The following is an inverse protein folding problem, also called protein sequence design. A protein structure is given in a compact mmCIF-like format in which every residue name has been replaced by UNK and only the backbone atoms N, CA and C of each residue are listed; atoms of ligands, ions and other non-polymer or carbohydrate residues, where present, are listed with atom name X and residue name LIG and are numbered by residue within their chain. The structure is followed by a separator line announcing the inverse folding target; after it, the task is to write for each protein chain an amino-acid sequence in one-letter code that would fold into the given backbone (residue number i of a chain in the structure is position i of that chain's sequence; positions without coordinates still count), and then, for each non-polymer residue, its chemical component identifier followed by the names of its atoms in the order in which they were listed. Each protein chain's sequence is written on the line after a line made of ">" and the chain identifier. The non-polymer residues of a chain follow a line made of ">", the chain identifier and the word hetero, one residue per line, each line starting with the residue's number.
data_IF_935916523973
#
_entry.id   IF_935916523973
#
_cell.length_a   1.000
_cell.length_b   1.000
_cell.length_c   1.000
_cell.angle_alpha   90.00
_cell.angle_beta   90.00
_cell.angle_gamma   90.00
#
_symmetry.space_group_name_H-M   'P 1'
#
loop_
_entity.id
_entity.type
_entity.pdbx_description
1 polymer ?
#
# COMPACT_ATOMS: atom_id res chain seq x y z
N UNK A 1 46.95 22.29 1.89
CA UNK A 1 45.94 21.89 3.15
C UNK A 1 44.67 21.92 2.18
N UNK A 2 44.48 20.79 1.75
CA UNK A 2 43.11 20.39 1.44
C UNK A 2 42.40 19.34 1.76
N UNK A 3 41.34 19.11 2.35
CA UNK A 3 40.62 18.57 3.04
C UNK A 3 40.14 17.17 1.88
N UNK A 4 40.39 16.20 1.70
CA UNK A 4 39.81 15.05 1.05
C UNK A 4 38.82 15.06 1.50
N UNK A 5 37.48 15.37 0.73
CA UNK A 5 35.98 14.56 0.62
C UNK A 5 36.37 12.54 0.24
N UNK A 6 35.86 12.19 1.35
CA UNK A 6 35.89 10.90 1.45
C UNK A 6 34.75 10.55 0.90
N UNK A 7 34.24 9.88 -0.54
CA UNK A 7 33.09 10.03 -1.27
C UNK A 7 31.92 8.74 -0.43
N UNK A 8 32.42 7.67 0.64
CA UNK A 8 31.72 6.99 1.30
C UNK A 8 30.19 6.97 2.32
N UNK A 9 29.77 8.56 1.88
CA UNK A 9 28.65 8.74 2.78
C UNK A 9 27.37 8.30 2.10
N UNK A 10 26.90 7.75 1.86
CA UNK A 10 25.69 7.50 0.71
C UNK A 10 25.25 5.83 1.20
N UNK A 11 25.01 5.80 2.31
CA UNK A 11 24.59 4.62 2.26
C UNK A 11 23.37 4.63 2.65
N UNK A 12 22.26 4.06 1.37
CA UNK A 12 21.31 4.24 1.08
C UNK A 12 20.87 3.12 1.26
N UNK A 13 20.20 2.53 2.42
CA UNK A 13 19.26 1.61 3.18
C UNK A 13 18.20 1.65 2.50
N UNK A 14 18.53 0.67 1.77
CA UNK A 14 17.26 -0.17 1.02
C UNK A 14 16.60 -0.72 1.95
N UNK A 15 15.66 -0.34 2.70
CA UNK A 15 14.62 -1.26 4.08
C UNK A 15 14.65 -2.16 2.65
N UNK A 16 14.46 -3.57 3.33
CA UNK A 16 14.39 -4.71 2.39
C UNK A 16 13.00 -4.69 2.88
N UNK A 17 12.30 -5.12 1.51
CA UNK A 17 10.59 -5.61 1.08
C UNK A 17 10.40 -6.57 2.23
N UNK A 18 10.52 -6.59 3.56
CA UNK A 18 10.32 -7.46 4.44
C UNK A 18 8.93 -8.63 3.71
N UNK A 19 9.09 -9.37 3.72
CA UNK A 19 7.75 -10.67 3.19
C UNK A 19 7.44 -10.79 4.53
N UNK A 20 6.07 -10.24 4.88
CA UNK A 20 4.77 -10.81 6.15
C UNK A 20 4.82 -11.99 5.72
N UNK A 21 5.12 -13.56 6.68
CA UNK A 21 4.85 -14.38 6.50
C UNK A 21 3.50 -14.70 5.96
N UNK A 22 2.79 -15.19 4.97
CA UNK A 22 1.67 -16.18 4.75
C UNK A 22 0.98 -16.71 5.98
N UNK A 23 2.02 -17.31 6.97
CA UNK A 23 1.23 -18.00 7.97
C UNK A 23 0.90 -17.17 8.84
N UNK A 24 1.80 -15.89 8.97
CA UNK A 24 0.86 -15.48 10.42
C UNK A 24 -0.32 -15.12 10.02
N UNK A 25 -0.79 -14.59 9.10
CA UNK A 25 -2.34 -14.28 8.58
C UNK A 25 -3.30 -15.00 8.72
N UNK A 26 -2.87 -16.31 7.83
CA UNK A 26 -3.59 -18.47 7.68
C UNK A 26 -3.92 -18.55 9.39
N UNK A 27 -3.02 -18.38 10.35
CA UNK A 27 -3.12 -19.28 11.61
C UNK A 27 -4.68 -18.60 12.60
N UNK A 28 -4.93 -17.52 11.52
CA UNK A 28 -6.40 -17.05 11.95
C UNK A 28 -6.60 -16.03 13.66
N UNK A 29 -5.02 -16.12 13.88
CA UNK A 29 -4.56 -14.57 15.39
C UNK A 29 -5.03 -13.74 14.53
N UNK A 30 -5.92 -12.60 15.59
CA UNK A 30 -5.88 -11.37 15.69
C UNK A 30 -4.94 -10.54 15.96
N UNK A 31 -4.49 -9.54 14.79
CA UNK A 31 -3.24 -8.82 15.25
C UNK A 31 -3.59 -7.81 14.82
N UNK A 32 -3.08 -6.61 15.09
CA UNK A 32 -3.57 -5.14 14.15
C UNK A 32 -1.92 -4.59 14.13
N UNK A 33 -1.42 -3.51 12.96
CA UNK A 33 -0.58 -2.62 12.59
C UNK A 33 -0.53 -1.70 13.65
N UNK A 34 0.17 -1.50 14.37
CA UNK A 34 0.76 -0.67 15.22
C UNK A 34 0.25 1.46 14.61
N UNK A 35 -1.01 2.01 15.71
CA UNK A 35 -0.97 3.23 15.48
C UNK A 35 0.04 4.25 14.64
N UNK A 36 1.49 4.29 14.78
CA UNK A 36 2.81 5.20 14.65
C UNK A 36 3.30 4.75 13.38
N UNK A 37 3.03 3.29 12.94
CA UNK A 37 3.30 2.88 11.49
C UNK A 37 3.28 4.09 10.41
N UNK A 38 4.24 4.32 9.49
CA UNK A 38 3.92 4.86 8.66
C UNK A 38 3.84 4.11 7.14
N UNK A 39 3.81 2.50 7.07
CA UNK A 39 3.85 2.22 6.56
C UNK A 39 2.20 1.48 6.23
N UNK A 40 1.98 0.20 6.24
CA UNK A 40 1.04 -0.66 5.52
C UNK A 40 0.97 -2.07 4.83
N UNK A 41 -0.10 -2.85 4.74
CA UNK A 41 -0.02 -4.25 3.97
C UNK A 41 -0.77 -3.68 2.55
N UNK A 42 -0.62 -4.22 1.40
CA UNK A 42 -1.69 -4.68 0.42
C UNK A 42 -1.87 -6.35 0.43
N UNK A 43 -3.69 -6.76 1.19
CA UNK A 43 -3.60 -8.20 1.25
C UNK A 43 -4.01 -8.80 -0.08
N UNK A 44 -3.92 -9.38 -1.07
CA UNK A 44 -4.46 -9.96 -2.05
C UNK A 44 -5.18 -11.30 -1.38
N UNK A 45 -6.62 -11.42 -1.89
CA UNK A 45 -7.32 -12.22 -1.76
C UNK A 45 -7.78 -12.84 -3.25
N UNK A 46 -9.12 -14.21 -3.08
CA UNK A 46 -9.03 -14.54 -4.32
C UNK A 46 -9.74 -13.54 -4.99
N UNK A 47 -10.32 -12.89 -4.66
CA UNK A 47 -11.30 -12.18 -5.79
C UNK A 47 -11.11 -10.18 -5.76
N UNK A 48 -9.96 -10.08 -4.65
CA UNK A 48 -9.42 -8.57 -4.37
C UNK A 48 -8.80 -8.17 -3.68
N UNK A 49 -8.21 -6.92 -4.00
CA UNK A 49 -6.80 -6.53 -2.94
C UNK A 49 -7.54 -5.74 -1.88
N UNK A 50 -6.75 -5.52 -0.69
CA UNK A 50 -7.14 -4.76 0.17
C UNK A 50 -6.30 -3.60 1.01
N UNK A 51 -5.99 -2.83 1.22
CA UNK A 51 -5.33 -1.54 2.06
C UNK A 51 -5.01 -1.60 3.55
N UNK A 52 -4.73 -2.34 4.47
CA UNK A 52 -4.48 -2.13 5.97
C UNK A 52 -3.19 -1.20 6.21
N UNK A 53 -3.50 0.08 7.17
CA UNK A 53 -3.24 0.75 7.42
C UNK A 53 -2.87 0.64 9.18
N UNK A 54 -1.96 1.66 9.59
CA UNK A 54 -1.89 2.08 10.73
C UNK A 54 -3.20 2.03 11.60
N UNK A 55 -3.25 0.81 12.97
CA UNK A 55 -4.38 0.93 14.08
C UNK A 55 -5.11 -0.01 13.31
N UNK A 56 -5.08 -0.55 11.79
CA UNK A 56 -6.25 -1.52 11.53
C UNK A 56 -5.74 -2.96 12.26
N UNK A 57 -6.96 -3.92 11.88
CA UNK A 57 -6.82 -4.97 12.36
C UNK A 57 -6.56 -6.24 11.15
N UNK A 58 -5.22 -6.84 11.47
CA UNK A 58 -5.38 -7.63 10.62
C UNK A 58 -5.18 -9.54 11.02
N UNK A 59 -5.24 -10.42 9.89
CA UNK A 59 -5.39 -11.54 10.70
C UNK A 59 -7.05 -12.00 10.84
N UNK A 60 -6.80 -12.62 12.31
CA UNK A 60 -8.25 -13.19 12.14
C UNK A 60 -9.59 -13.93 11.01
N UNK A 61 -10.44 -14.24 11.00
CA UNK A 61 -11.25 -14.78 9.87
C UNK A 61 -11.01 -13.96 8.81
N UNK A 62 -10.61 -12.61 8.69
CA UNK A 62 -10.64 -11.64 7.33
C UNK A 62 -9.44 -12.24 6.47
N UNK A 63 -8.54 -12.30 6.60
CA UNK A 63 -7.18 -12.66 6.19
C UNK A 63 -6.89 -14.50 6.06
N UNK A 64 -7.66 -15.43 6.72
CA UNK A 64 -7.45 -16.32 6.76
C UNK A 64 -7.00 -17.24 4.98
N UNK A 65 -8.12 -16.41 4.00
CA UNK A 65 -7.77 -16.61 2.31
C UNK A 65 -7.11 -16.12 1.78
N UNK A 66 -6.29 -15.29 2.61
CA UNK A 66 -4.90 -14.76 1.92
C UNK A 66 -3.87 -15.35 0.88
N UNK A 67 -3.99 -14.88 -0.08
CA UNK A 67 -3.17 -15.18 -0.98
C UNK A 67 -1.90 -14.94 -1.31
N UNK A 68 -1.38 -13.46 -1.11
CA UNK A 68 -0.39 -12.93 -0.59
C UNK A 68 -0.85 -11.87 0.12
N UNK A 69 0.47 -10.87 0.42
CA UNK A 69 0.68 -9.91 1.12
C UNK A 69 1.89 -9.29 0.90
N UNK A 70 1.97 -7.87 0.64
CA UNK A 70 2.79 -6.63 0.24
C UNK A 70 2.76 -5.88 0.96
N UNK A 71 4.25 -5.60 1.64
CA UNK A 71 4.45 -4.88 2.90
C UNK A 71 4.82 -3.66 2.56
N UNK A 72 4.36 -2.75 2.68
CA UNK A 72 4.65 -1.03 2.46
C UNK A 72 5.35 -0.23 3.32
N UNK A 73 6.67 -0.34 3.64
CA UNK A 73 7.66 0.63 4.72
C UNK A 73 7.61 -0.18 5.74
N UNK A 74 8.20 0.13 7.03
CA UNK A 74 8.12 -0.50 8.17
C UNK A 74 6.65 -0.94 8.70
N UNK A 75 6.11 -1.55 9.37
CA UNK A 75 4.79 -2.24 9.56
C UNK A 75 5.37 -3.13 11.14
N UNK A 76 4.62 -2.53 11.88
CA UNK A 76 4.80 -3.28 13.32
C UNK A 76 3.64 -4.17 13.82
N UNK A 77 3.29 -4.99 14.44
CA UNK A 77 2.54 -5.43 14.97
C UNK A 77 2.38 -5.85 16.36
N UNK A 78 1.08 -5.92 16.43
CA UNK A 78 0.64 -6.28 17.97
C UNK A 78 -0.40 -6.96 18.24
N UNK A 79 -0.67 -7.73 19.32
CA UNK A 79 -2.31 -8.39 19.81
C UNK A 79 -3.19 -7.76 20.32
N UNK A 80 -3.80 -7.06 19.84
CA UNK A 80 -5.17 -6.59 20.73
C UNK A 80 -5.71 -6.96 21.97
N UNK A 81 -5.20 -6.48 23.58
CA UNK A 81 -5.42 -7.89 24.54
C UNK A 81 -6.66 -7.10 24.84
N UNK A 82 -7.18 -5.87 24.92
CA UNK A 82 -8.35 -5.38 25.34
C UNK A 82 -9.62 -5.11 24.26
N UNK A 83 -10.89 -5.44 25.18
CA UNK A 83 -12.11 -5.30 24.19
C UNK A 83 -12.24 -3.79 23.70
N UNK A 84 -11.88 -2.83 24.13
CA UNK A 84 -11.42 -1.81 23.54
C UNK A 84 -10.89 -1.38 22.51
N UNK A 85 -9.42 -2.36 22.84
CA UNK A 85 -8.36 -1.94 21.45
C UNK A 85 -8.32 -2.84 20.67
N UNK A 86 -9.58 -3.92 20.17
CA UNK A 86 -10.00 -4.74 19.53
C UNK A 86 -11.00 -3.81 19.06
N UNK A 87 -12.26 -3.35 19.35
CA UNK A 87 -13.33 -2.46 18.69
C UNK A 87 -12.38 -1.52 18.03
N UNK A 88 -11.54 -0.59 18.29
CA UNK A 88 -10.38 0.61 17.91
C UNK A 88 -9.84 -0.38 16.31
N UNK A 89 -9.28 -1.44 16.09
CA UNK A 89 -8.42 -1.94 15.45
C UNK A 89 -9.68 -2.71 14.26
N UNK A 90 -10.69 -2.79 15.00
CA UNK A 90 -12.18 -3.38 13.95
C UNK A 90 -12.45 -1.96 12.97
N UNK A 91 -12.28 -0.85 13.93
CA UNK A 91 -13.49 0.39 13.68
C UNK A 91 -12.37 1.11 12.73
N UNK A 92 -10.89 0.82 12.90
CA UNK A 92 -9.98 1.37 11.50
C UNK A 92 -10.28 0.51 10.45
N UNK A 93 -10.27 -0.94 10.71
CA UNK A 93 -10.35 -1.57 9.86
C UNK A 93 -11.43 -1.71 8.53
N UNK A 94 -12.37 -1.11 8.93
CA UNK A 94 -13.67 -0.74 8.84
C UNK A 94 -13.55 0.25 7.72
N UNK A 95 -12.89 1.77 8.48
CA UNK A 95 -12.72 2.31 7.97
C UNK A 95 -11.99 2.47 6.31
N UNK A 96 -10.51 1.89 6.30
CA UNK A 96 -10.24 1.69 5.45
C UNK A 96 -10.97 0.83 3.75
N UNK A 97 -11.62 -0.15 4.38
CA UNK A 97 -12.40 -1.10 3.85
C UNK A 97 -13.20 -0.38 3.07
N UNK A 98 -14.20 0.65 3.85
CA UNK A 98 -15.12 1.65 3.34
C UNK A 98 -14.25 2.83 2.09
N UNK A 99 -13.62 2.99 2.54
CA UNK A 99 -12.86 3.78 1.61
C UNK A 99 -12.31 3.35 0.41
N UNK A 100 -11.77 2.37 0.18
CA UNK A 100 -11.36 1.24 -1.33
C UNK A 100 -12.77 1.10 -1.82
N UNK A 101 -13.90 0.91 -0.62
CA UNK A 101 -15.00 0.23 -1.67
C UNK A 101 -16.03 1.87 -2.87
N UNK A 102 -15.29 2.95 -1.49
CA UNK A 102 -15.96 4.13 -2.57
C UNK A 102 -15.23 4.70 -3.52
N UNK A 103 -13.71 3.54 -3.87
CA UNK A 103 -13.42 4.11 -4.86
C UNK A 103 -13.44 2.92 -6.22
N UNK A 104 -13.56 1.87 -5.30
CA UNK A 104 -13.99 0.93 -6.65
C UNK A 104 -15.09 0.51 -7.13
N UNK A 105 -16.47 1.49 -7.02
CA UNK A 105 -17.61 1.39 -7.35
C UNK A 105 -17.50 2.36 -8.12
N UNK A 106 -16.43 3.36 -8.49
CA UNK A 106 -16.46 4.32 -9.40
C UNK A 106 -17.09 4.34 -11.17
N UNK A 107 -17.35 4.27 -11.75
CA UNK A 107 -17.77 3.70 -12.93
C UNK A 107 -16.66 4.12 -14.37
N UNK A 108 -15.63 4.97 -13.80
CA UNK A 108 -14.82 5.27 -14.78
C UNK A 108 -13.28 5.00 -14.44
N UNK A 109 -12.37 3.49 -15.06
CA UNK A 109 -10.97 3.05 -14.98
C UNK A 109 -10.56 4.21 -14.49
N UNK A 110 -10.08 4.84 -15.20
CA UNK A 110 -9.26 6.31 -14.84
C UNK A 110 -9.38 7.00 -13.88
N UNK A 111 -10.78 7.31 -13.69
CA UNK A 111 -10.70 7.59 -12.34
C UNK A 111 -10.78 6.90 -10.58
N UNK A 112 -11.12 5.75 -11.04
CA UNK A 112 -10.83 4.65 -10.11
C UNK A 112 -9.30 4.89 -10.00
N UNK A 113 -8.81 4.50 -11.14
CA UNK A 113 -6.88 4.84 -10.67
C UNK A 113 -6.25 5.91 -10.26
N UNK A 114 -7.02 6.78 -10.78
CA UNK A 114 -6.25 8.26 -10.10
C UNK A 114 -6.54 8.51 -8.49
N UNK A 115 -7.74 7.58 -8.44
CA UNK A 115 -8.70 8.03 -7.39
C UNK A 115 -7.38 7.08 -5.61
N UNK A 116 -7.25 6.19 -6.59
CA UNK A 116 -6.31 5.42 -5.60
C UNK A 116 -5.31 5.92 -5.13
N UNK A 117 -4.68 6.50 -6.28
CA UNK A 117 -3.29 7.50 -6.15
C UNK A 117 -2.94 8.23 -5.42
N UNK A 118 -4.23 8.96 -5.12
CA UNK A 118 -4.39 9.97 -4.66
C UNK A 118 -4.78 9.67 -3.02
N UNK A 119 -5.38 8.52 -2.77
CA UNK A 119 -5.45 7.96 -1.28
C UNK A 119 -4.89 7.31 -0.64
N UNK A 120 -3.59 6.60 -1.59
CA UNK A 120 -2.48 6.58 -1.23
C UNK A 120 -1.45 7.36 -0.98
N UNK A 121 -1.59 8.87 -1.40
CA UNK A 121 -0.70 9.65 -0.81
C UNK A 121 -0.62 10.20 0.29
N UNK A 122 -2.06 10.09 0.28
CA UNK A 122 -3.00 11.07 2.02
C UNK A 122 -2.46 9.29 3.22
N UNK A 123 -2.23 8.28 2.81
CA UNK A 123 -1.66 7.33 3.51
C UNK A 123 -0.44 7.39 3.86
N UNK A 124 0.32 7.38 2.74
CA UNK A 124 1.84 6.65 2.68
C UNK A 124 2.82 8.16 2.56
N UNK A 125 3.59 7.93 2.33
CA UNK A 125 4.87 8.84 1.83
C UNK A 125 4.76 8.60 0.42
N UNK A 126 5.19 9.95 -0.41
CA UNK A 126 5.85 9.54 -1.63
C UNK A 126 6.56 8.41 -2.64
N UNK A 127 7.89 8.35 -1.71
CA UNK A 127 8.71 7.29 -1.62
C UNK A 127 8.08 6.00 -1.51
N UNK A 128 7.36 5.65 -0.66
CA UNK A 128 6.65 4.56 -0.40
C UNK A 128 6.00 3.71 -1.66
N UNK A 129 5.40 5.05 -2.24
CA UNK A 129 4.19 4.71 -2.70
C UNK A 129 4.86 4.21 -4.41
N UNK A 130 5.99 5.12 -4.76
CA UNK A 130 6.69 5.01 -5.49
C UNK A 130 7.60 3.55 -5.83
N UNK A 131 7.51 2.91 -4.58
CA UNK A 131 8.09 1.20 -4.63
C UNK A 131 6.69 0.02 -4.92
N UNK A 132 5.77 0.80 -5.13
CA UNK A 132 4.59 -0.33 -4.63
C UNK A 132 4.58 -0.57 -6.33
N UNK A 133 4.61 -2.59 -6.92
CA UNK A 133 4.30 -2.50 -7.81
C UNK A 133 2.97 -2.13 -8.60
N UNK A 134 3.01 -1.50 -9.61
CA UNK A 134 1.93 -1.21 -10.33
C UNK A 134 0.66 -2.42 -10.48
N UNK A 135 0.64 -3.41 -10.17
CA UNK A 135 0.05 -4.18 -10.18
C UNK A 135 -0.37 -4.42 -9.06
N UNK A 136 -0.17 -4.12 -8.20
CA UNK A 136 -0.91 -4.09 -6.34
C UNK A 136 -1.79 -3.11 -6.35
N UNK A 137 -1.27 -1.54 -7.26
CA UNK A 137 -1.93 -0.82 -7.15
C UNK A 137 -3.54 -0.95 -7.99
N UNK A 138 -3.17 -1.54 -9.28
CA UNK A 138 -4.36 -1.97 -10.15
C UNK A 138 -5.50 -2.90 -9.42
N UNK A 139 -4.94 -3.70 -8.70
CA UNK A 139 -5.91 -4.50 -7.71
C UNK A 139 -6.64 -3.87 -6.35
N UNK A 140 -6.06 -2.88 -5.88
CA UNK A 140 -6.93 -2.34 -5.04
C UNK A 140 -8.00 -1.39 -5.71
N UNK A 141 -7.44 -0.92 -7.10
CA UNK A 141 -8.57 -0.07 -7.57
C UNK A 141 -9.96 -1.00 -8.57
N UNK A 142 -9.42 -2.08 -8.62
CA UNK A 142 -10.06 -3.00 -9.49
C UNK A 142 -10.17 -2.25 -10.74
N UNK A 143 -8.75 -2.41 -11.24
CA UNK A 143 -8.16 -1.91 -12.50
C UNK A 143 -7.07 -2.65 -13.83
N UNK A 144 -6.66 -2.54 -14.53
CA UNK A 144 -5.74 -3.31 -15.22
C UNK A 144 -4.40 -2.56 -14.70
N UNK A 145 -2.97 -3.54 -14.73
CA UNK A 145 -2.12 -3.02 -14.57
C UNK A 145 -1.61 -1.73 -15.40
N UNK A 146 -1.74 -1.90 -16.93
CA UNK A 146 -1.87 -0.69 -18.17
C UNK A 146 -2.45 0.26 -17.25
N UNK A 147 -3.35 0.54 -16.50
CA UNK A 147 -4.12 1.51 -16.49
C UNK A 147 -3.27 2.68 -15.22
N UNK A 148 -2.75 1.39 -14.66
CA UNK A 148 -1.80 2.83 -13.48
C UNK A 148 -0.58 2.80 -14.33
N UNK A 149 0.01 2.55 -15.00
CA UNK A 149 1.34 2.55 -15.58
C UNK A 149 1.37 3.50 -16.66
N UNK A 150 0.35 4.35 -17.55
CA UNK A 150 -0.08 5.29 -17.60
C UNK A 150 -0.43 6.36 -16.87
N UNK A 151 -0.91 6.16 -15.67
CA UNK A 151 -0.80 7.95 -14.72
C UNK A 151 0.30 7.74 -14.32
N UNK A 152 0.89 6.81 -13.99
CA UNK A 152 2.91 6.71 -13.49
C UNK A 152 3.67 7.80 -14.47
N UNK A 153 3.62 7.25 -15.78
CA UNK A 153 4.26 8.08 -16.78
C UNK A 153 4.42 9.75 -16.47
N UNK A 154 5.65 10.11 -16.77
CA UNK A 154 6.23 11.27 -16.55
C UNK A 154 5.65 11.64 -17.86
N UNK A 155 4.43 12.60 -17.20
CA UNK A 155 4.15 13.58 -18.14
C UNK A 155 4.98 14.29 -18.95
N UNK A 156 5.65 13.93 -20.58
CA UNK A 156 6.14 15.17 -21.13
C UNK A 156 6.51 16.12 -21.19
N UNK A 157 6.69 16.98 -20.47
CA UNK A 157 6.96 18.77 -19.50
C UNK A 157 7.40 19.48 -21.07
N UNK A 158 7.63 18.79 -22.30
CA UNK A 158 8.59 19.40 -23.12
C UNK A 158 7.39 19.17 -24.69
N UNK A 159 6.40 20.59 -24.55
CA UNK A 159 5.22 20.21 -26.37
C UNK A 159 5.72 19.69 -27.10
N UNK A 160 7.45 19.42 -27.22
CA UNK A 160 7.37 18.43 -28.92
C UNK A 160 7.49 17.43 -28.80
N UNK A 161 7.55 16.86 -27.84
CA UNK A 161 7.49 14.93 -27.55
C UNK A 161 6.24 15.06 -27.73
N UNK A 162 5.11 15.50 -27.11
CA UNK A 162 3.59 15.16 -27.65
C UNK A 162 3.46 14.61 -28.69
N UNK A 163 4.11 15.70 -29.50
CA UNK A 163 3.54 15.52 -31.45
C UNK A 163 3.85 14.02 -31.77
N UNK A 164 5.14 13.38 -31.34
CA UNK A 164 5.98 12.03 -31.83
C UNK A 164 5.05 10.51 -31.17
N UNK A 165 4.24 10.87 -30.91
CA UNK A 165 3.17 9.48 -30.91
C UNK A 165 2.30 8.90 -31.64
N UNK A 166 2.80 8.23 -32.49
CA UNK A 166 1.85 7.33 -33.78
C UNK A 166 2.05 6.05 -33.30
#
# INVERSE_FOLDING_TARGET
>A
MHPTNDPSAYSTTHSPCTSVPLDLFKSGQLLAIKPDCRGGLIIQKRFYADFVGPGAAVGSSFDVDCTSVYAIGAVEFYAPATYTERQQAFQKRREYCETLQSIVVRPAPLDRATTILHQLSLWLDANLIAEIPSAWIAELAGVLTKTIMIIRQPRPTNPAERLNIH
#
